data_IF_314062837176
#
_entry.id   IF_314062837176
#
_cell.length_a   1.000
_cell.length_b   1.000
_cell.length_c   1.000
_cell.angle_alpha   90.00
_cell.angle_beta   90.00
_cell.angle_gamma   90.00
#
_symmetry.space_group_name_H-M   'P 1'
#
loop_
_entity.id
_entity.type
_entity.pdbx_description
1 polymer ?
#
# COMPACT_ATOMS: atom_id res chain seq x y z
N UNK A 1 12.05 -11.28 2.67
CA UNK A 1 12.25 -9.93 4.05
C UNK A 1 11.55 -9.65 5.23
N UNK A 2 10.64 -10.91 5.37
CA UNK A 2 9.37 -10.13 6.26
C UNK A 2 9.50 -11.51 7.26
N UNK A 3 10.74 -11.35 8.44
CA UNK A 3 10.52 -11.89 9.56
C UNK A 3 9.51 -11.86 10.67
N UNK A 4 8.61 -12.66 10.97
CA UNK A 4 7.68 -11.53 12.11
C UNK A 4 8.13 -11.60 13.73
N UNK A 5 9.25 -12.05 13.93
CA UNK A 5 9.93 -11.33 14.93
C UNK A 5 10.65 -9.65 14.60
N UNK A 6 10.54 -9.44 13.03
CA UNK A 6 11.15 -7.98 13.07
C UNK A 6 10.60 -7.21 13.45
N UNK A 7 9.12 -7.37 13.81
CA UNK A 7 7.92 -6.28 13.87
C UNK A 7 7.53 -6.56 14.97
N UNK A 8 7.36 -5.61 16.26
CA UNK A 8 6.47 -5.66 17.20
C UNK A 8 5.63 -3.85 17.03
N UNK A 9 4.15 -4.49 16.39
CA UNK A 9 3.49 -2.72 16.49
C UNK A 9 4.41 -1.98 15.81
N UNK A 10 4.16 -0.75 15.90
CA UNK A 10 4.95 0.06 15.37
C UNK A 10 6.71 0.12 15.02
N UNK A 11 6.91 -0.82 16.13
CA UNK A 11 8.57 -0.99 15.78
C UNK A 11 9.19 -2.21 14.92
N UNK A 12 9.91 -1.55 14.41
CA UNK A 12 10.75 -2.85 13.31
C UNK A 12 12.47 -2.28 14.12
N UNK A 13 12.69 -3.63 14.23
CA UNK A 13 13.97 -4.13 14.16
C UNK A 13 14.84 -5.53 13.18
N UNK A 14 16.16 -5.00 13.08
CA UNK A 14 16.50 -6.00 11.89
C UNK A 14 16.93 -6.87 12.98
N UNK A 15 16.78 -8.37 12.78
CA UNK A 15 17.01 -9.84 13.95
C UNK A 15 18.59 -9.75 13.24
N UNK A 16 18.84 -9.94 12.35
CA UNK A 16 20.58 -9.93 11.82
C UNK A 16 21.22 -8.87 11.94
N UNK A 17 21.45 -7.31 11.75
CA UNK A 17 22.03 -6.70 12.60
C UNK A 17 21.55 -5.17 13.44
N UNK A 18 20.35 -5.50 14.59
CA UNK A 18 20.03 -4.32 14.90
C UNK A 18 19.72 -3.34 14.90
N UNK A 19 19.38 -3.63 12.97
CA UNK A 19 19.17 -1.56 13.21
C UNK A 19 17.35 -1.63 13.18
N UNK A 20 17.15 -0.70 14.00
CA UNK A 20 15.87 -0.37 14.60
C UNK A 20 15.19 1.01 13.77
N UNK A 21 14.03 1.00 13.44
CA UNK A 21 13.17 2.16 12.80
C UNK A 21 11.58 1.88 13.09
N UNK A 22 11.11 2.82 12.68
CA UNK A 22 9.35 2.62 13.02
C UNK A 22 8.54 1.55 11.85
N UNK A 23 8.12 0.83 12.26
CA UNK A 23 7.75 0.00 10.83
C UNK A 23 6.98 0.74 9.80
N UNK A 24 5.95 1.37 10.16
CA UNK A 24 5.49 1.93 8.58
C UNK A 24 5.99 3.02 7.35
N UNK A 25 7.16 3.45 8.30
CA UNK A 25 8.25 3.74 7.74
C UNK A 25 9.00 3.08 7.45
N UNK A 26 9.60 2.16 7.62
CA UNK A 26 10.30 1.20 7.07
C UNK A 26 9.75 0.48 6.12
N UNK A 27 8.41 0.02 5.75
CA UNK A 27 7.53 -0.51 5.13
C UNK A 27 7.54 0.53 3.82
N UNK A 28 7.36 1.71 4.15
CA UNK A 28 7.11 2.78 3.01
C UNK A 28 8.41 2.82 2.25
N UNK A 29 9.53 2.81 2.53
CA UNK A 29 11.16 2.84 2.04
C UNK A 29 10.96 1.46 1.08
N UNK A 30 10.32 0.50 1.56
CA UNK A 30 10.50 -0.63 0.75
C UNK A 30 9.60 -0.20 -0.49
N UNK A 31 8.61 -0.59 -0.21
CA UNK A 31 7.49 -0.17 -0.92
C UNK A 31 8.36 0.90 -2.48
N UNK A 32 8.67 2.25 -1.48
CA UNK A 32 9.32 3.21 -2.55
C UNK A 32 9.96 2.82 -3.38
N UNK A 33 11.42 1.91 -2.55
CA UNK A 33 12.56 1.60 -3.12
C UNK A 33 12.23 0.03 -4.49
N UNK A 34 11.49 -0.47 -3.97
CA UNK A 34 10.80 -1.44 -5.18
C UNK A 34 10.03 -1.06 -6.46
N UNK A 35 9.60 0.01 -6.32
CA UNK A 35 9.19 1.09 -7.48
C UNK A 35 10.45 1.85 -7.57
N UNK A 36 11.32 2.28 -7.36
CA UNK A 36 12.52 2.95 -8.06
C UNK A 36 13.60 2.25 -8.70
N UNK A 37 13.41 0.69 -8.15
CA UNK A 37 14.18 -0.25 -8.93
C UNK A 37 13.87 -1.03 -10.05
N UNK A 38 12.63 -0.65 -9.94
CA UNK A 38 12.02 -1.58 -11.17
C UNK A 38 11.62 -0.65 -12.49
N UNK A 39 12.21 -0.51 -13.33
CA UNK A 39 12.15 -0.28 -14.43
C UNK A 39 10.61 0.20 -15.46
N UNK A 40 9.87 -0.99 -15.17
CA UNK A 40 9.05 -1.63 -15.58
C UNK A 40 8.21 -2.07 -14.34
N UNK A 41 7.22 -1.38 -13.66
CA UNK A 41 6.24 -1.71 -12.69
C UNK A 41 4.37 -2.03 -13.84
N UNK A 42 4.40 -2.81 -14.03
CA UNK A 42 2.68 -2.90 -14.10
C UNK A 42 2.36 -2.46 -13.07
N UNK A 43 0.94 -1.17 -13.13
CA UNK A 43 0.44 -0.75 -11.84
C UNK A 43 -0.59 -1.84 -11.23
N UNK A 44 -0.83 -2.63 -11.98
CA UNK A 44 -1.72 -4.00 -12.00
C UNK A 44 -0.67 -5.45 -11.05
N UNK A 45 0.53 -5.09 -10.48
CA UNK A 45 0.87 -6.02 -9.25
C UNK A 45 1.15 -6.12 -8.69
N UNK A 46 -0.67 -5.84 -8.33
CA UNK A 46 -1.31 -6.28 -6.68
C UNK A 46 -0.71 -7.90 -6.52
N UNK A 47 0.24 -7.48 -5.24
CA UNK A 47 0.02 -8.36 -4.40
C UNK A 47 -1.21 -9.11 -4.40
N UNK A 48 -1.65 -10.62 -4.85
CA UNK A 48 -3.14 -11.77 -4.48
C UNK A 48 -2.84 -11.22 -2.78
N UNK A 49 -4.22 -10.51 -2.08
CA UNK A 49 -4.22 -10.54 -0.87
C UNK A 49 -4.37 -11.83 -0.15
N UNK A 50 -3.36 -12.07 1.02
CA UNK A 50 -4.28 -13.06 2.36
C UNK A 50 -5.13 -11.60 2.76
N UNK A 51 -6.43 -12.00 3.11
CA UNK A 51 -7.36 -11.57 3.68
C UNK A 51 -7.59 -9.74 3.76
N UNK A 52 -6.61 -8.89 3.81
CA UNK A 52 -7.09 -7.93 4.36
C UNK A 52 -6.80 -6.52 3.26
N UNK A 53 -6.62 -6.55 2.10
CA UNK A 53 -6.42 -5.59 1.16
C UNK A 53 -7.66 -5.04 1.30
N UNK A 54 -7.72 -3.32 1.01
CA UNK A 54 -9.22 -3.21 0.16
C UNK A 54 -9.22 -3.01 -1.04
N UNK A 55 -10.08 -3.58 -1.80
CA UNK A 55 -10.06 -3.75 -3.08
C UNK A 55 -9.67 -2.65 -4.06
N UNK A 56 -8.78 -2.41 -4.77
CA UNK A 56 -8.02 -1.47 -5.53
C UNK A 56 -8.88 -1.21 -6.92
N UNK A 57 -8.96 -0.22 -7.73
CA UNK A 57 -9.24 -0.22 -9.25
C UNK A 57 -10.71 -0.33 -9.59
N UNK A 58 -11.73 -0.55 -8.15
CA UNK A 58 -13.41 -0.14 -8.11
C UNK A 58 -13.59 1.37 -9.02
N UNK A 59 -14.12 0.29 -10.03
CA UNK A 59 -14.91 1.49 -10.95
C UNK A 59 -16.52 1.64 -10.26
N UNK A 60 -16.32 3.13 -9.93
CA UNK A 60 -17.89 3.31 -10.00
C UNK A 60 -18.66 3.53 -11.00
N UNK A 61 -19.86 2.73 -10.69
CA UNK A 61 -20.61 2.77 -11.58
C UNK A 61 -21.29 3.86 -12.77
N UNK A 62 -21.17 4.89 -12.19
CA UNK A 62 -22.08 6.40 -11.74
C UNK A 62 -20.81 7.12 -11.28
N UNK A 63 -21.30 9.03 -11.64
CA UNK A 63 -20.74 9.69 -11.00
C UNK A 63 -19.35 9.60 -10.72
N UNK A 64 -18.98 10.92 -9.89
CA UNK A 64 -17.91 11.09 -9.46
C UNK A 64 -17.69 11.26 -8.21
N UNK A 65 -17.06 10.73 -6.82
CA UNK A 65 -16.86 11.64 -5.53
C UNK A 65 -15.81 12.21 -5.72
N UNK A 66 -15.91 13.24 -4.76
CA UNK A 66 -15.38 14.59 -4.63
C UNK A 66 -15.69 15.40 -3.02
N UNK A 67 -14.87 15.82 -2.24
CA UNK A 67 -14.53 16.41 -0.88
C UNK A 67 -15.95 16.73 -0.32
N UNK A 68 -17.32 17.43 -1.09
CA UNK A 68 -18.84 17.25 -0.48
C UNK A 68 -19.10 15.55 -0.71
N UNK A 69 -18.65 14.64 -1.36
CA UNK A 69 -19.87 13.49 -1.38
C UNK A 69 -19.91 13.14 -2.88
N UNK A 70 -20.49 12.60 -3.25
CA UNK A 70 -21.14 11.65 -4.50
C UNK A 70 -21.81 12.72 -5.31
N UNK A 71 -21.48 12.66 -6.38
CA UNK A 71 -21.82 13.32 -7.93
C UNK A 71 -22.28 12.77 -8.85
N UNK A 72 -23.76 12.27 -9.31
CA UNK A 72 -23.91 11.37 -10.34
C UNK A 72 -23.91 12.50 -11.93
N UNK A 73 -23.04 11.36 -12.92
CA UNK A 73 -23.11 11.34 -13.97
C UNK A 73 -24.41 11.74 -14.78
N UNK A 74 -25.01 13.20 -14.60
CA UNK A 74 -25.95 13.11 -15.69
C UNK A 74 -26.91 13.83 -14.80
N UNK A 75 -27.18 14.89 -14.58
CA UNK A 75 -27.67 15.98 -13.84
C UNK A 75 -28.29 17.16 -14.84
N UNK A 76 -28.47 16.92 -16.14
CA UNK A 76 -29.31 17.93 -17.31
C UNK A 76 -29.85 16.89 -18.32
#
# INVERSE_FOLDING_TARGET
>A
FTHEDNRNGGHFECCKCGYTVNADYNAAKNVGLRYARQRRHRLRSSPKPGSADAPVDVRVNDGTVNGSGFAPVGAA
#
